data_IF_506598747700
#
_entry.id   IF_506598747700
#
_cell.length_a   1.000
_cell.length_b   1.000
_cell.length_c   1.000
_cell.angle_alpha   90.00
_cell.angle_beta   90.00
_cell.angle_gamma   90.00
#
_symmetry.space_group_name_H-M   'P 1'
#
loop_
_entity.id
_entity.type
_entity.pdbx_description
1 polymer ?
#
# COMPACT_ATOMS: atom_id res chain seq x y z
N UNK A 1 -6.79 -59.98 10.97
CA UNK A 1 -6.35 -58.65 11.62
C UNK A 1 -6.33 -57.90 10.19
N UNK A 2 -6.46 -58.26 8.87
CA UNK A 2 -6.15 -57.31 7.47
C UNK A 2 -7.35 -56.36 7.59
N UNK A 3 -8.95 -56.60 7.82
CA UNK A 3 -10.34 -56.13 7.63
C UNK A 3 -9.89 -54.81 8.29
N UNK A 4 -9.57 -55.11 10.11
CA UNK A 4 -9.73 -53.66 10.85
C UNK A 4 -9.11 -52.48 10.43
N UNK A 5 -7.93 -52.26 10.03
CA UNK A 5 -6.49 -51.43 9.65
C UNK A 5 -7.68 -50.62 8.48
N UNK A 6 -8.15 -51.04 7.27
CA UNK A 6 -8.80 -50.64 6.48
C UNK A 6 -9.99 -50.09 6.76
N UNK A 7 -10.96 -50.18 7.61
CA UNK A 7 -12.07 -49.32 8.43
C UNK A 7 -11.41 -48.30 9.29
N UNK A 8 -10.62 -48.02 9.79
CA UNK A 8 -10.12 -47.24 10.52
C UNK A 8 -9.56 -45.97 9.53
N UNK A 9 -8.71 -46.21 8.58
CA UNK A 9 -7.85 -45.48 7.29
C UNK A 9 -9.20 -44.65 6.82
N UNK A 10 -10.27 -45.27 6.77
CA UNK A 10 -11.75 -45.01 5.47
C UNK A 10 -12.38 -44.10 6.31
N UNK A 11 -12.42 -44.37 7.92
CA UNK A 11 -12.93 -43.54 8.73
C UNK A 11 -11.93 -42.42 8.98
N UNK A 12 -10.81 -42.42 9.45
CA UNK A 12 -10.14 -40.86 9.01
C UNK A 12 -10.21 -40.39 8.20
N UNK A 13 -10.37 -40.78 6.61
CA UNK A 13 -10.61 -39.69 5.22
C UNK A 13 -11.73 -39.23 5.08
N UNK A 14 -12.97 -39.80 5.57
CA UNK A 14 -14.45 -39.41 5.43
C UNK A 14 -14.54 -38.63 6.37
N UNK A 15 -13.22 -38.55 7.67
CA UNK A 15 -13.46 -37.27 9.02
C UNK A 15 -12.72 -36.31 8.39
N UNK A 16 -11.38 -36.37 7.82
CA UNK A 16 -10.63 -35.21 7.30
C UNK A 16 -11.19 -34.59 5.78
N UNK A 17 -11.93 -35.59 5.48
CA UNK A 17 -12.99 -34.40 4.19
C UNK A 17 -13.99 -33.82 4.57
N UNK A 18 -14.21 -34.50 5.74
CA UNK A 18 -15.78 -34.07 6.36
C UNK A 18 -15.47 -32.63 6.86
N UNK A 19 -14.49 -32.30 7.72
CA UNK A 19 -14.04 -31.15 8.23
C UNK A 19 -13.99 -29.82 7.36
N UNK A 20 -13.15 -30.70 6.37
CA UNK A 20 -12.17 -29.65 5.28
C UNK A 20 -13.55 -29.11 4.30
N UNK A 21 -14.73 -29.94 4.52
CA UNK A 21 -15.82 -29.83 3.43
C UNK A 21 -16.70 -28.37 4.47
N UNK A 22 -16.74 -28.67 5.67
CA UNK A 22 -17.59 -27.35 6.82
C UNK A 22 -16.71 -26.02 6.38
N UNK A 23 -15.37 -26.13 7.08
CA UNK A 23 -14.65 -24.99 6.95
C UNK A 23 -14.63 -24.24 5.57
N UNK A 24 -14.63 -24.69 4.30
CA UNK A 24 -15.10 -24.26 2.82
C UNK A 24 -16.28 -23.72 2.75
N UNK A 25 -17.39 -24.31 3.28
CA UNK A 25 -18.52 -24.13 3.26
C UNK A 25 -18.94 -22.66 3.97
N UNK A 26 -17.86 -21.86 4.68
CA UNK A 26 -18.14 -20.61 5.73
C UNK A 26 -17.38 -19.85 4.79
N UNK A 27 -16.42 -20.19 3.56
CA UNK A 27 -15.97 -18.95 3.11
C UNK A 27 -16.96 -18.24 2.07
N UNK A 28 -16.85 -17.09 1.88
CA UNK A 28 -16.84 -16.22 0.89
C UNK A 28 -17.54 -17.16 -0.46
N UNK A 29 -18.15 -17.10 -1.56
CA UNK A 29 -18.23 -17.47 -2.33
C UNK A 29 -17.03 -18.08 -3.67
N UNK A 30 -16.42 -16.54 -3.70
CA UNK A 30 -15.44 -16.32 -4.80
C UNK A 30 -13.94 -17.14 -4.19
N UNK A 31 -13.97 -17.42 -3.16
CA UNK A 31 -12.80 -18.09 -1.94
C UNK A 31 -12.91 -20.11 -2.06
N UNK A 32 -13.83 -20.59 -2.35
CA UNK A 32 -14.31 -21.73 -2.10
C UNK A 32 -13.46 -22.47 -3.22
N UNK A 33 -12.95 -22.54 -3.73
CA UNK A 33 -12.26 -23.02 -5.05
C UNK A 33 -11.30 -22.22 -5.18
N UNK A 34 -10.81 -21.38 -4.67
CA UNK A 34 -9.24 -20.57 -4.51
C UNK A 34 -8.08 -21.73 -3.92
N UNK A 35 -7.22 -22.00 -4.22
CA UNK A 35 -6.21 -22.81 -3.96
C UNK A 35 -4.66 -22.51 -4.49
N UNK A 36 -3.37 -22.11 -3.69
CA UNK A 36 -3.20 -22.18 -2.71
C UNK A 36 -4.24 -21.01 -1.76
N UNK A 37 -4.60 -21.34 -1.15
CA UNK A 37 -5.51 -20.53 0.65
C UNK A 37 -5.19 -20.70 1.72
N UNK A 38 -4.70 -19.24 2.46
CA UNK A 38 -4.06 -19.27 4.12
C UNK A 38 -5.91 -18.73 4.62
N UNK A 39 -6.49 -19.29 5.49
CA UNK A 39 -7.44 -18.55 6.22
C UNK A 39 -6.86 -18.23 7.84
N UNK A 40 -6.69 -16.97 8.21
CA UNK A 40 -5.96 -16.52 9.00
C UNK A 40 -7.05 -16.20 10.31
N UNK A 41 -6.80 -16.80 11.32
CA UNK A 41 -7.85 -17.48 12.41
C UNK A 41 -7.04 -16.93 13.60
N UNK A 42 -7.58 -17.25 15.09
CA UNK A 42 -6.76 -16.99 16.42
C UNK A 42 -5.62 -17.96 16.57
N UNK A 43 -5.98 -19.34 16.18
CA UNK A 43 -5.07 -20.25 15.94
C UNK A 43 -3.56 -20.10 15.67
N UNK A 44 -3.51 -19.49 14.50
CA UNK A 44 -2.31 -18.73 14.05
C UNK A 44 -1.64 -17.41 14.86
N UNK A 45 -2.43 -16.72 15.05
CA UNK A 45 -2.00 -15.46 16.23
C UNK A 45 -1.17 -15.77 17.11
N UNK A 46 0.62 -15.16 17.10
CA UNK A 46 1.83 -15.73 17.94
C UNK A 46 2.10 -14.52 18.85
N UNK A 47 1.29 -13.43 18.88
CA UNK A 47 1.55 -12.43 19.75
C UNK A 47 1.28 -10.96 19.45
N UNK A 48 1.91 -10.17 20.21
CA UNK A 48 1.47 -8.89 19.61
C UNK A 48 2.93 -8.19 19.41
N UNK A 49 2.49 -7.26 19.18
CA UNK A 49 3.64 -6.28 18.38
C UNK A 49 3.46 -5.08 19.22
N UNK A 50 4.56 -4.72 19.80
CA UNK A 50 4.93 -2.95 20.05
C UNK A 50 5.88 -2.18 19.51
N UNK A 51 5.34 -0.78 19.23
CA UNK A 51 6.13 -0.05 18.42
C UNK A 51 6.98 1.11 19.86
N UNK A 52 7.79 0.84 20.17
CA UNK A 52 8.81 1.73 20.73
C UNK A 52 9.56 3.17 20.19
N UNK A 53 9.42 4.12 20.95
CA UNK A 53 9.70 5.53 19.79
C UNK A 53 11.09 5.62 20.09
N UNK A 54 12.08 5.68 19.04
CA UNK A 54 13.23 5.72 19.01
C UNK A 54 13.77 7.40 18.62
N UNK A 55 14.11 7.53 17.57
CA UNK A 55 14.57 9.07 17.28
C UNK A 55 13.13 9.57 16.01
N UNK A 56 13.64 10.93 16.15
CA UNK A 56 12.66 11.54 15.47
C UNK A 56 13.63 12.51 14.09
N UNK A 57 13.54 12.21 12.93
CA UNK A 57 14.12 12.75 12.23
C UNK A 57 13.26 14.32 11.36
N UNK A 58 13.76 15.11 11.72
CA UNK A 58 13.21 16.48 11.54
C UNK A 58 14.11 17.27 11.13
N UNK A 59 13.11 18.15 10.07
CA UNK A 59 13.81 19.51 9.23
C UNK A 59 13.30 20.68 9.94
N UNK A 60 13.68 22.15 10.30
CA UNK A 60 13.27 23.24 10.71
C UNK A 60 12.90 23.86 9.42
N UNK A 61 12.77 23.28 8.62
CA UNK A 61 12.25 23.82 7.19
C UNK A 61 11.31 22.77 6.73
N UNK A 62 10.42 22.46 7.64
CA UNK A 62 9.05 22.52 7.75
C UNK A 62 8.26 21.46 6.72
N UNK A 63 8.82 19.95 6.70
CA UNK A 63 8.05 19.48 5.65
C UNK A 63 6.03 19.17 5.57
N UNK A 64 6.14 19.68 4.75
CA UNK A 64 4.37 19.99 4.34
C UNK A 64 3.83 18.65 4.24
N UNK A 65 4.60 17.91 3.65
CA UNK A 65 4.36 16.47 3.31
C UNK A 65 5.38 16.05 2.71
N UNK A 66 5.54 14.60 3.80
CA UNK A 66 6.10 13.14 3.16
C UNK A 66 5.43 11.99 2.18
N UNK A 67 5.96 11.92 1.08
CA UNK A 67 6.03 11.39 -0.02
C UNK A 67 6.45 9.72 -0.11
N UNK A 68 7.57 9.42 0.68
CA UNK A 68 8.18 8.42 0.50
C UNK A 68 9.35 8.29 1.89
N UNK A 69 9.72 7.50 2.09
CA UNK A 69 10.90 6.91 3.25
C UNK A 69 11.92 5.55 2.85
N UNK A 70 12.75 5.78 2.14
CA UNK A 70 13.62 4.79 2.11
C UNK A 70 15.00 4.43 3.13
N UNK A 71 15.70 3.57 3.07
CA UNK A 71 16.96 3.21 3.99
C UNK A 71 18.21 2.64 3.35
N UNK A 72 18.52 3.10 3.94
CA UNK A 72 20.55 2.67 3.07
C UNK A 72 20.77 1.56 3.82
N UNK A 73 21.76 0.70 2.96
CA UNK A 73 22.70 -0.25 3.54
C UNK A 73 23.55 0.24 5.41
N UNK A 74 23.78 1.47 4.96
CA UNK A 74 24.55 1.95 6.63
C UNK A 74 23.25 2.16 7.44
N UNK A 75 22.02 1.98 7.37
CA UNK A 75 21.39 2.43 8.05
C UNK A 75 20.73 3.79 7.95
N UNK A 76 21.18 4.83 6.84
CA UNK A 76 21.09 6.46 7.13
C UNK A 76 19.50 6.05 6.03
N UNK A 77 18.67 6.94 6.50
CA UNK A 77 17.62 7.67 5.80
C UNK A 77 16.91 8.67 5.00
N UNK A 78 15.96 8.27 4.14
CA UNK A 78 15.88 8.88 3.13
C UNK A 78 14.60 9.62 3.24
N UNK A 79 14.33 10.74 3.20
CA UNK A 79 13.01 10.98 3.06
C UNK A 79 12.78 12.18 1.81
N UNK A 80 11.76 11.51 0.85
CA UNK A 80 10.97 12.74 0.25
C UNK A 80 9.96 13.40 0.78
N UNK A 81 10.81 14.84 0.57
CA UNK A 81 9.92 15.97 1.45
C UNK A 81 9.30 17.14 0.44
N UNK A 82 8.18 17.50 0.37
CA UNK A 82 7.39 18.51 -0.45
C UNK A 82 7.21 19.40 0.86
N UNK A 83 7.65 20.67 0.48
CA UNK A 83 6.69 22.18 0.64
C UNK A 83 6.80 23.16 -0.27
N UNK A 84 5.62 24.32 0.35
CA UNK A 84 5.64 25.35 -0.81
C UNK A 84 6.98 25.45 -1.57
N UNK A 85 7.01 25.25 -3.27
CA UNK A 85 8.41 25.30 -4.02
C UNK A 85 9.36 24.62 -3.72
N UNK A 86 9.49 23.93 -3.03
CA UNK A 86 10.06 22.77 -2.69
C UNK A 86 10.20 20.97 -3.06
N UNK A 87 10.87 20.70 -3.42
CA UNK A 87 10.85 19.32 -3.72
C UNK A 87 12.00 18.43 -3.88
N UNK A 88 12.37 17.98 -2.23
CA UNK A 88 14.10 17.58 -2.19
C UNK A 88 13.89 16.12 -1.29
N UNK A 89 14.86 15.21 -1.22
CA UNK A 89 15.12 14.21 -0.46
C UNK A 89 16.26 14.57 0.32
N UNK A 90 15.82 14.27 1.44
CA UNK A 90 16.73 14.60 2.54
C UNK A 90 17.27 13.33 3.22
N UNK A 91 18.73 13.68 3.64
CA UNK A 91 19.37 12.43 4.00
C UNK A 91 19.90 12.75 5.59
N UNK A 92 19.67 11.80 6.02
CA UNK A 92 19.71 11.31 7.62
C UNK A 92 20.56 10.57 8.33
N UNK A 93 22.13 10.66 8.71
CA UNK A 93 22.14 9.38 9.43
C UNK A 93 21.26 8.71 10.72
N UNK A 94 21.76 7.64 11.14
CA UNK A 94 20.71 6.99 12.10
C UNK A 94 20.63 7.32 13.52
N UNK A 95 21.55 8.58 13.80
CA UNK A 95 21.27 9.30 14.72
C UNK A 95 20.41 10.55 14.92
N UNK A 96 19.41 10.80 13.34
CA UNK A 96 18.84 11.86 13.33
C UNK A 96 20.10 13.06 12.65
N UNK A 97 20.96 13.01 12.31
CA UNK A 97 21.63 14.36 12.23
C UNK A 97 21.51 14.18 10.38
N UNK A 98 20.83 15.28 10.01
CA UNK A 98 20.88 15.39 8.87
C UNK A 98 22.30 15.88 8.18
N UNK A 99 22.58 15.25 6.89
CA UNK A 99 23.85 15.04 6.20
C UNK A 99 23.77 16.19 4.62
N UNK A 100 22.52 16.27 4.02
CA UNK A 100 22.52 16.87 2.91
C UNK A 100 20.89 16.45 2.42
N UNK A 101 20.78 17.45 1.42
CA UNK A 101 19.48 17.20 0.43
C UNK A 101 19.97 17.12 -1.24
N UNK A 102 18.90 16.12 -1.97
CA UNK A 102 19.08 15.89 -3.25
C UNK A 102 18.06 16.63 -3.98
N UNK A 103 17.97 17.30 -5.29
CA UNK A 103 17.17 17.77 -6.05
C UNK A 103 16.45 19.20 -5.93
N UNK A 104 15.68 19.99 -6.38
CA UNK A 104 14.71 20.60 -6.22
C UNK A 104 13.11 20.56 -6.63
N UNK A 105 12.95 21.51 -6.80
CA UNK A 105 11.71 22.00 -7.47
C UNK A 105 12.00 22.70 -9.05
N UNK A 106 11.12 21.43 -10.29
CA UNK A 106 11.45 22.12 -11.50
C UNK A 106 11.69 20.69 -12.23
N UNK A 107 11.85 21.13 -13.51
CA UNK A 107 12.10 20.35 -14.94
C UNK A 107 13.35 19.72 -14.99
N UNK A 108 14.20 20.55 -14.98
CA UNK A 108 15.42 20.03 -15.08
C UNK A 108 15.76 18.71 -14.68
N UNK A 109 17.48 18.09 -14.89
CA UNK A 109 18.24 16.96 -14.33
C UNK A 109 18.43 17.30 -12.96
N UNK A 110 17.29 16.28 -11.89
CA UNK A 110 17.96 15.90 -10.89
C UNK A 110 16.65 16.85 -10.34
N UNK A 111 15.87 17.89 -10.88
CA UNK A 111 14.46 18.69 -10.41
C UNK A 111 13.00 17.85 -10.31
N UNK A 112 12.34 18.08 -9.68
CA UNK A 112 10.97 17.41 -9.71
C UNK A 112 9.99 18.65 -9.38
N UNK A 113 9.00 17.97 -9.96
CA UNK A 113 7.48 18.31 -10.05
C UNK A 113 6.56 17.87 -9.29
N UNK A 114 6.95 16.92 -8.90
CA UNK A 114 6.12 15.93 -7.98
C UNK A 114 7.28 14.75 -7.11
N UNK A 115 6.98 14.85 -6.01
CA UNK A 115 8.10 13.00 -6.10
C UNK A 115 6.98 12.40 -5.09
N UNK A 116 5.87 11.36 -6.20
CA UNK A 116 5.18 10.19 -5.46
C UNK A 116 5.76 9.45 -4.30
N UNK A 117 7.17 8.98 -5.03
CA UNK A 117 7.54 8.02 -3.69
C UNK A 117 8.87 7.87 -4.05
N UNK A 118 10.32 7.11 -3.42
CA UNK A 118 11.63 6.81 -3.46
C UNK A 118 11.61 5.27 -3.20
N UNK A 119 12.95 4.61 -3.57
CA UNK A 119 13.37 3.74 -3.02
C UNK A 119 14.87 3.14 -3.44
N UNK A 120 15.45 2.53 -2.03
CA UNK A 120 16.91 2.43 -2.24
C UNK A 120 16.99 1.11 -2.35
N UNK A 121 17.86 0.93 -3.32
CA UNK A 121 18.51 -0.67 -4.07
C UNK A 121 19.57 -0.51 -4.46
N UNK A 122 21.10 -0.91 -3.69
CA UNK A 122 22.62 -1.31 -4.69
C UNK A 122 23.09 -0.27 -4.80
N UNK A 123 22.81 1.00 -3.80
CA UNK A 123 23.58 2.21 -3.35
C UNK A 123 23.37 3.47 -4.48
N UNK A 124 21.87 3.02 -5.16
CA UNK A 124 21.04 3.95 -5.21
C UNK A 124 19.89 4.39 -5.20
N UNK A 125 19.35 5.61 -5.12
CA UNK A 125 18.32 6.28 -4.70
C UNK A 125 17.43 6.30 -6.45
N UNK A 126 16.16 5.68 -6.29
CA UNK A 126 15.33 6.07 -7.65
C UNK A 126 14.01 6.89 -6.75
N UNK A 127 13.66 8.01 -7.48
CA UNK A 127 12.94 9.00 -7.27
C UNK A 127 11.81 9.06 -8.65
N UNK A 128 10.68 8.57 -7.59
CA UNK A 128 9.44 8.69 -8.87
C UNK A 128 8.47 9.99 -9.12
N UNK A 129 8.95 10.79 -9.95
CA UNK A 129 8.41 12.08 -10.43
C UNK A 129 7.19 11.67 -11.50
N UNK A 130 5.70 11.28 -11.00
CA UNK A 130 4.49 11.03 -11.64
C UNK A 130 4.23 12.35 -12.58
N UNK A 131 4.34 13.61 -11.68
CA UNK A 131 4.22 14.53 -13.14
C UNK A 131 4.70 14.92 -13.91
N UNK A 132 6.32 14.29 -14.08
CA UNK A 132 7.29 14.43 -14.74
C UNK A 132 6.67 13.20 -15.66
N UNK A 133 6.14 12.38 -15.50
CA UNK A 133 6.30 10.72 -15.48
C UNK A 133 7.81 10.53 -16.21
N UNK A 134 8.77 10.38 -14.82
CA UNK A 134 10.59 9.91 -15.12
C UNK A 134 10.46 9.81 -13.50
N UNK A 135 10.99 8.00 -13.88
CA UNK A 135 12.26 7.97 -12.75
C UNK A 135 13.73 8.31 -12.60
N UNK A 136 14.03 9.08 -11.62
CA UNK A 136 14.99 9.29 -11.91
C UNK A 136 16.33 8.83 -10.92
N UNK A 137 17.56 8.61 -11.09
CA UNK A 137 18.16 7.81 -10.75
C UNK A 137 19.29 8.38 -10.09
N UNK A 138 19.84 8.62 -8.83
CA UNK A 138 20.85 9.37 -8.14
C UNK A 138 21.40 8.18 -7.71
N UNK A 139 22.93 8.54 -6.91
CA UNK A 139 23.74 7.92 -6.12
C UNK A 139 23.51 8.37 -4.70
N UNK A 140 22.95 6.96 -3.99
CA UNK A 140 22.39 7.92 -2.63
C UNK A 140 23.37 8.31 -1.70
N UNK A 141 24.59 8.29 -1.85
CA UNK A 141 25.72 9.42 -0.95
C UNK A 141 25.95 10.69 -1.53
N UNK A 142 26.10 10.69 -2.38
CA UNK A 142 26.35 12.10 -3.25
C UNK A 142 25.29 13.09 -3.75
N UNK A 143 23.99 11.93 -4.22
CA UNK A 143 22.98 12.75 -4.75
C UNK A 143 23.32 13.21 -6.20
N UNK A 144 24.41 12.89 -6.84
CA UNK A 144 24.69 12.98 -7.67
C UNK A 144 23.59 12.11 -9.40
N UNK A 145 23.21 12.57 -10.22
CA UNK A 145 22.76 11.95 -10.83
C UNK A 145 22.90 10.89 -11.94
N UNK A 146 22.94 10.09 -12.03
CA UNK A 146 23.30 8.65 -12.39
C UNK A 146 22.70 8.47 -14.21
N UNK A 147 21.25 8.35 -13.83
CA UNK A 147 20.47 8.69 -14.96
C UNK A 147 18.78 8.89 -14.63
N UNK A 148 18.25 9.20 -16.21
CA UNK A 148 16.55 9.18 -15.74
C UNK A 148 15.66 8.15 -16.97
N UNK A 149 15.04 7.88 -16.48
CA UNK A 149 14.03 7.05 -17.26
C UNK A 149 12.76 7.77 -17.56
N UNK A 150 12.15 8.45 -18.75
CA UNK A 150 10.67 8.36 -19.14
C UNK A 150 9.87 7.50 -19.31
N UNK A 151 9.01 7.40 -18.51
CA UNK A 151 7.79 6.38 -18.31
C UNK A 151 6.27 7.26 -19.00
N UNK A 152 6.17 7.50 -20.14
CA UNK A 152 5.60 8.97 -20.48
C UNK A 152 4.02 7.80 -20.48
N UNK A 153 3.39 8.13 -20.42
CA UNK A 153 1.73 7.30 -20.63
C UNK A 153 1.63 7.00 -21.95
N UNK A 154 2.03 8.00 -23.33
CA UNK A 154 1.82 7.61 -24.43
C UNK A 154 2.85 6.55 -24.88
N UNK A 155 3.94 6.39 -24.20
CA UNK A 155 5.11 5.04 -24.93
C UNK A 155 4.40 3.56 -24.45
N UNK A 156 2.90 3.90 -23.84
CA UNK A 156 2.42 2.81 -23.88
C UNK A 156 0.98 2.68 -24.20
N UNK A 157 0.46 3.68 -24.71
CA UNK A 157 -0.80 3.85 -25.39
C UNK A 157 -1.23 2.60 -26.05
N UNK A 158 -0.13 1.88 -27.11
CA UNK A 158 -0.99 0.59 -27.97
C UNK A 158 -0.91 -0.10 -27.33
N UNK A 159 0.05 -0.81 -26.24
CA UNK A 159 -0.04 -2.21 -25.37
C UNK A 159 -0.77 -2.24 -24.54
N UNK A 160 -1.18 -1.24 -23.56
CA UNK A 160 -1.70 -1.20 -22.45
C UNK A 160 -2.95 -0.73 -22.64
N UNK A 161 -4.34 -1.40 -22.91
CA UNK A 161 -5.78 -1.16 -22.63
C UNK A 161 -6.10 0.17 -22.32
N UNK A 162 -5.31 1.51 -22.21
CA UNK A 162 -5.30 2.42 -21.41
C UNK A 162 -5.19 3.36 -22.43
N UNK A 163 -5.83 4.11 -23.32
CA UNK A 163 -5.61 5.32 -23.91
C UNK A 163 -5.64 6.48 -23.36
N UNK A 164 -5.80 6.26 -21.83
CA UNK A 164 -6.06 7.68 -21.19
C UNK A 164 -5.62 7.41 -19.69
N UNK A 165 -3.97 7.04 -19.69
CA UNK A 165 -3.32 6.32 -18.22
C UNK A 165 -2.84 7.34 -17.62
N UNK A 166 -2.61 6.98 -16.23
CA UNK A 166 -1.72 7.76 -15.87
C UNK A 166 -0.86 7.13 -15.34
N UNK A 167 0.91 7.58 -15.45
CA UNK A 167 1.37 5.95 -14.79
C UNK A 167 2.16 6.28 -13.28
N UNK A 168 2.30 5.54 -12.84
CA UNK A 168 2.36 5.35 -10.90
C UNK A 168 3.58 4.61 -11.36
N UNK A 169 4.70 4.57 -10.80
CA UNK A 169 6.17 3.74 -10.86
C UNK A 169 5.30 3.08 -9.34
N UNK A 170 5.80 2.18 -8.92
CA UNK A 170 5.36 1.47 -7.53
C UNK A 170 6.82 0.57 -7.08
N UNK A 171 7.41 0.10 -8.25
CA UNK A 171 8.69 -0.88 -7.70
C UNK A 171 9.92 -0.90 -8.57
N UNK A 172 10.73 -0.98 -8.01
CA UNK A 172 12.26 -1.56 -9.10
C UNK A 172 12.39 -2.95 -8.42
N UNK A 173 12.46 -3.64 -9.16
CA UNK A 173 12.96 -4.86 -8.89
C UNK A 173 14.85 -5.24 -8.72
N UNK A 174 15.17 -6.28 -8.11
CA UNK A 174 16.71 -6.42 -7.90
C UNK A 174 17.28 -6.80 -9.32
N UNK A 175 16.41 -7.44 -10.87
CA UNK A 175 16.71 -7.26 -11.93
C UNK A 175 17.14 -6.00 -12.47
N UNK A 176 16.47 -5.15 -11.56
CA UNK A 176 17.00 -3.53 -12.42
C UNK A 176 15.33 -3.25 -13.20
N UNK A 177 14.58 -4.14 -13.51
CA UNK A 177 12.94 -3.15 -14.39
C UNK A 177 12.60 -2.81 -13.00
N UNK A 178 11.09 -2.16 -13.68
CA UNK A 178 10.47 -1.15 -12.75
C UNK A 178 8.93 -2.07 -13.13
N UNK A 179 8.20 -2.12 -11.93
CA UNK A 179 6.50 -2.36 -12.10
C UNK A 179 5.95 -0.81 -12.03
N UNK A 180 5.29 -0.72 -12.29
CA UNK A 180 4.82 0.44 -12.92
C UNK A 180 2.91 0.08 -13.01
N UNK A 181 2.47 1.17 -12.52
CA UNK A 181 1.02 0.96 -12.19
C UNK A 181 0.03 2.03 -14.02
N UNK A 182 -0.70 1.15 -14.26
CA UNK A 182 -1.27 2.61 -15.27
C UNK A 182 -3.31 2.45 -14.80
N UNK A 183 -3.80 3.41 -14.51
CA UNK A 183 -4.77 4.42 -14.12
C UNK A 183 -5.54 4.57 -15.14
N UNK A 184 -6.56 4.72 -15.10
CA UNK A 184 -7.37 5.27 -16.08
C UNK A 184 -7.29 6.58 -15.67
N UNK A 185 -7.03 7.92 -16.47
CA UNK A 185 -7.52 9.37 -15.84
C UNK A 185 -8.87 9.79 -16.08
N UNK A 186 -9.63 9.10 -17.39
CA UNK A 186 -11.03 9.63 -16.94
C UNK A 186 -11.60 9.67 -15.97
N UNK A 187 -12.91 11.44 -16.01
CA UNK A 187 -13.74 11.56 -14.70
C UNK A 187 -14.64 10.23 -14.42
N UNK A 188 -14.13 9.45 -13.09
CA UNK A 188 -14.84 8.51 -12.59
C UNK A 188 -16.42 9.11 -12.37
N UNK A 189 -17.07 9.95 -12.60
CA UNK A 189 -18.40 10.22 -12.55
C UNK A 189 -19.01 9.68 -13.69
N UNK A 190 -18.38 9.61 -15.00
CA UNK A 190 -18.74 9.32 -16.65
C UNK A 190 -17.78 7.58 -16.66
N UNK A 191 -17.31 7.54 -16.05
CA UNK A 191 -16.37 6.74 -16.09
C UNK A 191 -16.20 5.30 -14.96
N UNK A 192 -17.36 4.74 -14.36
CA UNK A 192 -17.11 4.54 -12.44
C UNK A 192 -16.84 2.94 -12.94
N UNK A 193 -16.41 2.29 -13.72
CA UNK A 193 -15.74 1.02 -13.74
C UNK A 193 -14.37 1.29 -14.31
N UNK A 194 -13.44 1.37 -13.45
CA UNK A 194 -12.03 1.09 -13.82
C UNK A 194 -10.78 0.52 -13.51
N UNK A 195 -10.04 0.00 -14.07
CA UNK A 195 -9.03 -1.06 -13.10
C UNK A 195 -7.43 -0.29 -13.31
N UNK A 196 -6.53 -0.58 -12.30
CA UNK A 196 -5.63 -0.74 -12.78
C UNK A 196 -5.05 -1.54 -13.04
N UNK A 197 -4.10 -1.47 -14.55
CA UNK A 197 -3.01 -2.22 -14.87
C UNK A 197 -1.77 -2.02 -14.67
N UNK A 198 -0.84 -3.48 -13.52
CA UNK A 198 0.46 -3.23 -13.06
C UNK A 198 1.35 -4.20 -14.66
N UNK A 199 2.19 -3.30 -15.17
CA UNK A 199 2.71 -3.91 -16.03
C UNK A 199 4.97 -3.68 -15.65
N UNK A 200 5.57 -4.58 -15.71
CA UNK A 200 6.55 -4.75 -15.96
C UNK A 200 7.63 -3.81 -17.05
N UNK A 201 8.12 -2.91 -16.83
CA UNK A 201 9.21 -1.81 -18.01
C UNK A 201 10.52 -2.15 -17.58
N UNK A 202 11.47 -1.95 -18.61
CA UNK A 202 12.64 -2.49 -18.82
C UNK A 202 13.43 -1.00 -18.40
N UNK A 203 14.66 -1.11 -18.14
CA UNK A 203 15.32 -0.49 -17.37
C UNK A 203 15.57 1.17 -18.49
N UNK A 204 15.43 0.72 -19.63
CA UNK A 204 15.44 1.92 -20.69
C UNK A 204 13.47 2.34 -20.98
N UNK A 205 13.04 1.57 -20.31
CA UNK A 205 11.21 2.23 -20.53
C UNK A 205 11.04 1.12 -21.50
N UNK A 206 10.67 0.51 -21.79
CA UNK A 206 10.29 -0.92 -22.67
C UNK A 206 9.44 -1.88 -21.94
N UNK A 207 8.30 -1.78 -22.01
CA UNK A 207 6.71 -2.76 -22.02
C UNK A 207 7.55 -4.41 -21.76
N UNK A 208 7.89 -4.76 -20.79
CA UNK A 208 8.51 -6.33 -20.39
C UNK A 208 7.09 -7.50 -20.63
N UNK A 209 6.03 -6.92 -20.26
CA UNK A 209 4.48 -7.67 -20.41
C UNK A 209 3.90 -6.77 -20.07
N UNK A 210 2.89 -7.54 -20.97
CA UNK A 210 1.31 -6.80 -20.95
C UNK A 210 0.45 -6.23 -19.76
N UNK A 211 0.76 -7.30 -18.41
CA UNK A 211 0.57 -7.29 -17.38
C UNK A 211 0.89 -8.37 -16.57
N UNK A 212 1.33 -7.63 -15.48
CA UNK A 212 1.31 -8.75 -14.41
C UNK A 212 0.42 -9.14 -13.11
N UNK A 213 -0.40 -8.00 -13.18
CA UNK A 213 -1.66 -7.86 -12.24
C UNK A 213 -2.69 -6.89 -12.43
N UNK A 214 -3.80 -6.98 -12.38
CA UNK A 214 -4.83 -6.21 -12.77
C UNK A 214 -5.75 -6.14 -11.17
N UNK A 215 -5.97 -5.04 -10.96
CA UNK A 215 -7.40 -4.86 -10.41
C UNK A 215 -8.07 -3.78 -10.56
N UNK A 216 -9.65 -3.77 -9.82
CA UNK A 216 -10.43 -2.68 -10.05
C UNK A 216 -9.43 -1.75 -8.83
N UNK A 217 -9.87 -0.18 -9.29
CA UNK A 217 -9.35 0.76 -9.22
C UNK A 217 -10.34 1.51 -8.05
N UNK A 218 -9.85 2.71 -7.37
CA UNK A 218 -10.60 3.35 -6.55
C UNK A 218 -12.11 3.85 -6.44
N UNK A 219 -13.12 3.18 -5.57
CA UNK A 219 -14.08 3.46 -5.55
C UNK A 219 -14.31 4.82 -5.30
N UNK A 220 -15.06 5.81 -6.86
CA UNK A 220 -15.50 7.43 -6.07
C UNK A 220 -17.32 6.88 -6.06
N UNK A 221 -17.72 8.10 -4.89
CA UNK A 221 -18.95 8.56 -4.73
C UNK A 221 -19.50 9.30 -5.88
N UNK A 222 -21.00 9.43 -6.80
CA UNK A 222 -20.61 10.02 -7.45
C UNK A 222 -22.34 10.58 -6.73
N UNK A 223 -22.40 12.46 -6.81
CA UNK A 223 -23.28 12.95 -6.49
C UNK A 223 -24.16 14.19 -7.41
N UNK A 224 -25.22 14.69 -7.57
CA UNK A 224 -25.64 15.34 -8.14
C UNK A 224 -25.19 17.09 -7.63
N UNK A 225 -24.66 18.04 -8.92
CA UNK A 225 -24.66 19.38 -8.59
C UNK A 225 -25.47 19.47 -9.69
N UNK A 226 -26.51 20.29 -9.80
CA UNK A 226 -27.18 20.98 -10.53
C UNK A 226 -27.69 20.13 -12.15
N UNK A 227 -28.15 19.15 -11.79
CA UNK A 227 -27.81 17.92 -12.98
C UNK A 227 -26.63 17.35 -13.71
N UNK A 228 -25.39 17.45 -12.77
CA UNK A 228 -24.45 17.23 -13.71
C UNK A 228 -23.78 16.66 -12.49
N UNK A 229 -23.51 15.24 -12.63
CA UNK A 229 -22.88 14.20 -11.80
C UNK A 229 -20.95 14.93 -11.24
N UNK A 230 -21.09 14.52 -9.70
CA UNK A 230 -19.72 14.96 -9.76
C UNK A 230 -19.17 13.75 -8.38
N UNK A 231 -18.00 13.27 -9.00
CA UNK A 231 -17.75 12.06 -8.15
C UNK A 231 -16.37 13.01 -7.10
N UNK A 232 -16.66 12.10 -5.64
CA UNK A 232 -15.69 11.94 -5.30
C UNK A 232 -15.52 10.83 -4.09
N UNK A 233 -14.32 11.37 -3.47
CA UNK A 233 -13.40 9.85 -2.50
C UNK A 233 -14.10 10.13 -1.18
N UNK A 234 -14.39 8.98 -0.35
CA UNK A 234 -14.41 9.06 1.15
C UNK A 234 -12.87 8.96 1.28
N UNK A 235 -12.79 9.61 2.43
CA UNK A 235 -11.35 9.88 3.74
C UNK A 235 -10.87 8.10 3.56
N UNK A 236 -11.70 7.14 3.77
CA UNK A 236 -11.21 5.73 3.38
C UNK A 236 -12.11 4.81 2.28
N UNK A 237 -11.63 5.08 1.16
CA UNK A 237 -12.28 4.74 0.04
C UNK A 237 -11.92 3.31 0.06
N UNK A 238 -12.72 2.66 -0.73
CA UNK A 238 -12.19 1.25 -1.72
C UNK A 238 -11.28 1.31 -3.02
N UNK A 239 -10.19 0.79 -2.35
CA UNK A 239 -8.76 1.24 -3.66
C UNK A 239 -8.05 0.08 -3.69
N UNK A 240 -7.57 -0.41 -4.69
CA UNK A 240 -6.25 -1.01 -4.32
C UNK A 240 -5.02 -0.97 -3.32
N UNK A 241 -3.94 -1.96 -2.99
CA UNK A 241 -3.14 -1.26 -1.96
C UNK A 241 -2.57 -2.82 -3.00
N UNK A 242 -0.93 -2.25 -2.77
CA UNK A 242 0.02 -2.97 -3.58
C UNK A 242 1.23 -2.75 -2.63
N UNK A 243 1.98 -4.04 -2.05
CA UNK A 243 3.33 -3.71 -1.32
C UNK A 243 3.96 -4.80 -2.42
N UNK A 244 5.49 -4.54 -2.18
CA UNK A 244 6.46 -5.56 -2.75
C UNK A 244 7.55 -6.00 -1.98
N UNK A 245 8.20 -6.95 -1.63
CA UNK A 245 9.36 -7.23 -0.81
C UNK A 245 10.37 -7.10 -2.07
N UNK A 246 11.59 -7.54 -1.07
CA UNK A 246 13.03 -6.99 -1.81
C UNK A 246 13.26 -8.33 -2.69
N UNK A 247 12.62 -9.41 -2.33
CA UNK A 247 12.55 -10.36 -4.06
C UNK A 247 11.95 -10.03 -5.36
N UNK A 248 11.03 -9.33 -4.77
CA UNK A 248 10.17 -8.43 -6.06
C UNK A 248 8.71 -9.15 -6.21
N UNK A 249 8.87 -10.38 -4.92
CA UNK A 249 7.11 -10.53 -5.25
C UNK A 249 5.91 -9.52 -4.67
N UNK A 250 4.66 -9.27 -5.33
CA UNK A 250 3.97 -8.41 -4.94
C UNK A 250 2.73 -9.09 -4.11
N UNK A 251 2.54 -8.33 -2.95
CA UNK A 251 1.35 -8.84 -2.09
C UNK A 251 0.25 -7.52 -2.68
N UNK A 252 -1.10 -7.97 -3.18
CA UNK A 252 -2.28 -7.31 -3.74
C UNK A 252 -3.51 -7.11 -2.95
N UNK A 253 -4.01 -6.04 -2.13
CA UNK A 253 -4.97 -6.09 -1.91
C UNK A 253 -6.38 -5.08 -2.79
N UNK A 254 -7.56 -5.60 -2.55
CA UNK A 254 -8.66 -4.04 -2.40
C UNK A 254 -9.46 -3.96 -1.42
N UNK A 255 -9.05 -2.62 -0.47
CA UNK A 255 -9.20 -2.65 0.93
C UNK A 255 -10.87 -2.74 1.29
N UNK A 256 -11.64 -3.19 0.26
CA UNK A 256 -13.56 -3.36 0.60
C UNK A 256 -13.35 -4.61 1.60
N UNK A 257 -12.44 -5.67 1.30
CA UNK A 257 -12.75 -7.09 2.09
C UNK A 257 -10.53 -7.03 2.36
N UNK A 258 -10.95 -8.42 3.87
CA UNK A 258 -9.16 -8.88 3.96
C UNK A 258 -8.98 -9.94 3.27
N UNK A 259 -8.69 -9.24 2.19
CA UNK A 259 -8.30 -10.68 1.15
C UNK A 259 -6.65 -10.06 0.53
N UNK A 260 -5.64 -10.46 0.65
CA UNK A 260 -4.57 -10.55 -0.06
C UNK A 260 -3.92 -11.48 -0.93
N UNK A 261 -3.82 -11.60 -1.78
CA UNK A 261 -2.81 -12.16 -2.78
C UNK A 261 -1.59 -11.97 -2.90
N UNK A 262 -0.76 -12.93 -2.84
CA UNK A 262 0.66 -12.77 -2.92
C UNK A 262 0.89 -13.60 -4.52
N UNK A 263 1.89 -12.79 -5.48
CA UNK A 263 1.96 -12.93 -6.56
C UNK A 263 3.70 -12.89 -6.83
N UNK A 264 4.40 -13.63 -7.78
CA UNK A 264 5.52 -14.00 -7.83
C UNK A 264 5.24 -13.39 -9.74
N UNK A 265 6.45 -12.51 -10.04
CA UNK A 265 6.08 -11.96 -11.80
C UNK A 265 6.92 -13.00 -12.25
N UNK A 266 7.26 -14.01 -12.23
CA UNK A 266 7.53 -14.94 -13.01
C UNK A 266 6.09 -16.83 -12.48
N UNK A 267 6.32 -16.71 -11.68
CA UNK A 267 4.91 -18.22 -11.41
C UNK A 267 3.69 -17.44 -10.98
N UNK A 268 2.91 -16.16 -11.40
CA UNK A 268 1.83 -15.95 -10.80
C UNK A 268 1.32 -16.26 -9.12
N UNK A 269 0.74 -16.14 -8.80
CA UNK A 269 -0.60 -16.14 -7.64
C UNK A 269 0.23 -17.54 -6.87
N UNK A 270 0.97 -16.95 -5.76
CA UNK A 270 1.54 -17.82 -4.98
C UNK A 270 0.65 -18.12 -3.82
N UNK A 271 -0.04 -17.45 -3.05
CA UNK A 271 -1.08 -17.69 -2.16
C UNK A 271 -2.05 -16.26 -2.03
N UNK A 272 -3.10 -17.14 -1.63
CA UNK A 272 -4.37 -15.68 -1.19
C UNK A 272 -4.60 -16.42 0.41
N UNK A 273 -4.55 -14.56 1.31
CA UNK A 273 -4.67 -14.73 2.52
C UNK A 273 -6.15 -14.11 2.90
N UNK A 274 -6.67 -14.86 3.58
CA UNK A 274 -7.90 -14.78 3.89
C UNK A 274 -8.43 -14.47 5.26
N UNK A 275 -9.07 -13.59 6.35
CA UNK A 275 -9.57 -13.08 7.21
C UNK A 275 -10.82 -12.46 7.22
N UNK A 276 -11.61 -13.47 7.90
CA UNK A 276 -12.84 -13.14 8.05
C UNK A 276 -12.77 -11.77 9.42
N UNK A 277 -13.00 -11.27 8.44
CA UNK A 277 -13.54 -9.36 9.11
C UNK A 277 -14.67 -8.96 9.08
N UNK A 278 -15.28 -8.18 10.42
CA UNK A 278 -16.49 -6.90 10.59
C UNK A 278 -16.06 -5.86 10.01
N UNK A 279 -16.66 -5.52 9.09
CA UNK A 279 -15.90 -3.84 8.56
C UNK A 279 -17.21 -2.67 9.67
N UNK A 280 -16.34 -1.95 10.19
CA UNK A 280 -16.91 -0.76 10.70
C UNK A 280 -17.97 -0.27 9.79
N UNK A 281 -19.05 0.32 10.71
CA UNK A 281 -20.28 1.11 10.21
C UNK A 281 -20.18 2.01 9.71
N UNK A 282 -20.79 2.57 8.69
CA UNK A 282 -20.39 4.26 8.09
C UNK A 282 -21.85 4.84 8.63
N UNK A 283 -21.37 6.19 8.96
CA UNK A 283 -22.45 7.24 9.31
C UNK A 283 -22.75 8.22 7.81
N UNK A 284 -23.22 8.13 7.20
CA UNK A 284 -23.00 9.72 6.92
C UNK A 284 -23.55 10.94 7.04
N UNK A 285 -24.52 10.71 8.00
CA UNK A 285 -24.74 12.10 8.83
C UNK A 285 -23.69 12.78 9.20
N UNK A 286 -22.97 11.97 10.12
CA UNK A 286 -21.36 12.68 10.72
C UNK A 286 -20.61 12.89 9.39
N UNK A 287 -20.65 12.38 8.40
CA UNK A 287 -19.38 12.78 7.06
C UNK A 287 -19.99 13.68 6.82
N UNK A 288 -21.44 13.43 6.22
CA UNK A 288 -22.12 15.08 5.08
C UNK A 288 -22.24 16.30 5.68
N UNK A 289 -22.49 16.17 7.27
CA UNK A 289 -23.35 17.49 7.46
C UNK A 289 -22.22 18.26 8.33
N UNK A 290 -21.71 17.74 9.10
CA UNK A 290 -20.61 17.72 10.10
C UNK A 290 -19.43 18.78 9.26
N UNK A 291 -18.85 18.53 8.25
CA UNK A 291 -17.44 18.68 7.52
C UNK A 291 -17.98 19.70 6.46
N UNK A 292 -19.00 19.77 5.74
CA UNK A 292 -19.30 20.31 4.41
C UNK A 292 -20.38 21.52 4.68
N UNK A 293 -20.72 21.89 5.70
CA UNK A 293 -21.64 22.59 6.31
C UNK A 293 -21.25 24.18 5.71
N UNK A 294 -20.14 24.81 5.59
CA UNK A 294 -19.78 25.57 5.14
C UNK A 294 -19.60 26.02 3.80
N UNK A 295 -19.79 24.80 2.87
CA UNK A 295 -19.93 24.74 1.50
C UNK A 295 -21.20 24.20 0.79
N UNK A 296 -21.78 25.09 0.30
CA UNK A 296 -23.51 24.44 -0.03
C UNK A 296 -22.93 23.50 -1.56
N UNK A 297 -21.96 23.92 -2.65
CA UNK A 297 -22.02 22.84 -3.39
C UNK A 297 -21.19 21.78 -3.20
N UNK A 298 -20.58 21.62 -2.58
CA UNK A 298 -19.65 20.43 -2.04
C UNK A 298 -21.00 19.48 -1.13
N UNK A 299 -21.64 20.64 -0.06
CA UNK A 299 -22.73 19.59 0.65
C UNK A 299 -23.60 19.04 -0.59
N UNK A 300 -24.30 20.03 -1.27
CA UNK A 300 -25.38 19.10 -2.48
C UNK A 300 -25.21 17.77 -3.15
N UNK A 301 -23.38 18.37 -3.39
CA UNK A 301 -23.13 16.81 -4.00
C UNK A 301 -23.14 15.49 -3.08
N UNK A 302 -22.56 15.82 -1.76
CA UNK A 302 -22.44 15.00 -1.22
C UNK A 302 -23.69 14.03 -0.19
N UNK A 303 -24.61 15.25 -0.12
CA UNK A 303 -26.27 14.57 0.21
C UNK A 303 -27.02 13.50 -1.03
N UNK A 304 -26.60 14.03 -1.60
CA UNK A 304 -27.27 13.23 -3.02
C UNK A 304 -26.74 11.86 -3.43
N UNK A 305 -25.37 11.77 -2.87
CA UNK A 305 -24.80 10.79 -3.42
C UNK A 305 -25.18 9.29 -2.29
N UNK A 306 -25.11 8.13 -3.41
CA UNK A 306 -25.27 7.05 -2.31
C UNK A 306 -24.16 6.28 -1.41
N UNK A 307 -23.96 6.43 -0.38
CA UNK A 307 -23.22 5.57 0.59
C UNK A 307 -23.10 3.93 0.66
N UNK A 308 -22.13 3.39 0.91
CA UNK A 308 -22.12 2.14 1.45
C UNK A 308 -22.61 2.12 3.17
N UNK A 309 -23.25 1.01 4.07
CA UNK A 309 -23.78 0.92 5.08
C UNK A 309 -22.44 0.90 5.72
N UNK A 310 -21.03 0.42 5.18
CA UNK A 310 -19.44 0.11 6.11
C UNK A 310 -18.93 0.58 5.28
N UNK A 311 -17.82 1.19 5.93
CA UNK A 311 -16.89 0.85 5.58
C UNK A 311 -15.67 0.04 5.02
N UNK A 312 -14.65 0.11 3.73
CA UNK A 312 -13.80 -1.14 3.47
C UNK A 312 -13.30 -2.11 4.92
N UNK A 313 -12.85 -2.76 4.37
CA UNK A 313 -11.94 -3.60 5.70
C UNK A 313 -10.22 -3.30 5.93
N UNK A 314 -10.05 -2.90 4.78
CA UNK A 314 -8.34 -2.62 5.22
C UNK A 314 -7.92 -0.78 4.37
N UNK A 315 -6.75 -0.77 5.16
CA UNK A 315 -6.79 1.24 4.72
C UNK A 315 -4.82 0.66 3.98
N UNK A 316 -4.26 0.47 4.80
CA UNK A 316 -2.74 0.38 4.59
C UNK A 316 -1.95 -0.64 4.32
N UNK A 317 -0.73 -0.40 3.53
CA UNK A 317 0.18 -2.01 3.66
C UNK A 317 1.18 -1.51 3.43
N UNK A 318 1.99 -1.98 3.93
CA UNK A 318 3.43 -2.07 3.58
C UNK A 318 4.45 -3.51 3.68
N UNK A 319 5.21 -3.44 3.35
CA UNK A 319 6.07 -5.21 3.19
C UNK A 319 7.52 -4.35 3.78
N UNK A 320 8.04 -5.78 4.86
CA UNK A 320 9.18 -5.45 5.57
C UNK A 320 10.31 -6.65 4.95
N UNK A 321 11.21 -6.03 4.92
CA UNK A 321 12.89 -6.69 4.77
C UNK A 321 12.74 -8.19 5.00
N UNK A 322 11.70 -8.58 5.88
CA UNK A 322 12.07 -10.18 6.37
C UNK A 322 10.33 -11.04 5.48
N UNK A 323 10.09 -10.06 4.61
CA UNK A 323 9.15 -10.68 3.81
C UNK A 323 7.31 -10.81 4.16
N UNK A 324 7.55 -10.03 5.09
CA UNK A 324 6.11 -10.06 6.24
C UNK A 324 5.08 -9.12 5.99
N UNK A 325 4.08 -8.85 5.40
CA UNK A 325 3.03 -7.83 5.26
C UNK A 325 2.48 -7.86 6.47
N UNK A 326 2.50 -5.85 6.64
CA UNK A 326 2.11 -5.35 7.42
C UNK A 326 0.41 -4.70 6.88
N UNK A 327 -0.15 -5.43 7.78
CA UNK A 327 -2.00 -4.75 6.89
C UNK A 327 -2.64 -3.96 7.91
N UNK A 328 -3.55 -3.01 7.75
CA UNK A 328 -4.06 -2.02 8.92
C UNK A 328 -5.36 -2.12 8.81
N UNK A 329 -6.50 -2.70 9.35
CA UNK A 329 -7.96 -2.91 9.35
C UNK A 329 -8.34 -1.96 9.90
N UNK A 330 -10.00 -1.13 9.46
CA UNK A 330 -10.57 -0.03 9.73
C UNK A 330 -11.17 -0.50 10.65
N UNK A 331 -11.05 0.05 12.16
CA UNK A 331 -11.85 -0.22 13.15
C UNK A 331 -12.61 0.58 13.16
N UNK A 332 -14.26 0.25 14.60
CA UNK A 332 -14.92 1.16 14.74
C UNK A 332 -14.76 2.32 15.44
N UNK A 333 -12.96 2.55 15.98
CA UNK A 333 -12.97 3.46 16.88
C UNK A 333 -12.06 4.16 15.48
N UNK A 334 -12.51 5.38 15.37
CA UNK A 334 -11.89 6.49 13.75
C UNK A 334 -10.36 7.02 14.53
N UNK A 335 -9.89 6.85 15.36
CA UNK A 335 -8.66 6.86 15.32
C UNK A 335 -7.64 6.20 15.98
N UNK A 336 -7.86 4.92 15.25
CA UNK A 336 -7.22 3.50 15.64
C UNK A 336 -7.72 2.91 14.65
N UNK A 337 -6.22 2.24 14.13
CA UNK A 337 -6.56 1.00 12.95
C UNK A 337 -6.13 -0.54 13.60
N UNK A 338 -6.18 -1.61 13.70
CA UNK A 338 -5.83 -2.54 14.14
C UNK A 338 -4.85 -3.16 12.63
N UNK A 339 -3.73 -3.02 13.53
CA UNK A 339 -2.73 -3.86 12.27
C UNK A 339 -2.31 -5.24 12.32
N UNK A 340 -2.24 -6.34 11.56
CA UNK A 340 -1.83 -7.52 11.74
C UNK A 340 -0.61 -7.46 10.78
N UNK A 341 0.44 -8.49 11.51
CA UNK A 341 1.60 -8.48 10.92
C UNK A 341 1.99 -10.00 10.45
N UNK A 342 1.68 -10.05 9.42
CA UNK A 342 1.56 -11.46 8.72
C UNK A 342 2.71 -12.23 7.91
N UNK A 343 2.94 -13.87 8.26
CA UNK A 343 3.99 -14.40 8.02
C UNK A 343 3.54 -14.97 6.82
N UNK A 344 4.25 -15.76 5.61
CA UNK A 344 3.89 -15.88 4.52
C UNK A 344 3.21 -17.89 5.16
N UNK A 345 3.68 -18.30 6.20
CA UNK A 345 2.95 -19.36 6.90
C UNK A 345 1.86 -18.92 7.32
N UNK A 346 1.00 -18.08 7.46
CA UNK A 346 0.02 -17.68 8.36
C UNK A 346 -0.09 -16.99 9.65
N UNK A 347 0.74 -17.47 10.00
CA UNK A 347 1.33 -16.88 11.51
C UNK A 347 1.03 -15.49 11.72
N UNK A 348 0.35 -14.66 12.93
CA UNK A 348 0.47 -13.32 12.28
C UNK A 348 0.44 -12.92 14.03
N UNK A 349 1.07 -11.68 13.81
CA UNK A 349 1.05 -10.66 15.15
C UNK A 349 -0.16 -9.71 15.11
N UNK A 350 -0.81 -9.11 16.15
CA UNK A 350 -1.34 -7.91 15.75
C UNK A 350 -1.48 -6.36 17.31
N UNK A 351 -1.46 -5.14 16.72
CA UNK A 351 -1.34 -4.63 17.37
C UNK A 351 -2.42 -3.55 17.19
N UNK A 352 -2.79 -2.21 18.14
CA UNK A 352 -3.61 -1.67 17.94
C UNK A 352 -2.57 0.02 17.57
N UNK A 353 -2.99 0.62 16.54
CA UNK A 353 -2.23 1.83 16.37
C UNK A 353 -3.12 3.43 15.95
N UNK A 354 -2.45 4.13 16.65
CA UNK A 354 -3.36 5.42 15.78
C UNK A 354 -3.51 5.81 14.96
N UNK A 355 -4.54 5.93 13.91
CA UNK A 355 -4.66 6.28 12.38
C UNK A 355 -3.73 7.52 12.28
N UNK A 356 -3.65 8.53 12.78
CA UNK A 356 -3.17 9.53 12.36
C UNK A 356 -1.35 9.15 12.35
N UNK A 357 -1.12 8.60 12.94
CA UNK A 357 0.55 7.84 12.73
C UNK A 357 0.88 7.12 11.49
N UNK A 358 0.94 7.39 10.30
CA UNK A 358 0.92 6.95 9.29
C UNK A 358 2.18 6.44 9.11
N UNK A 359 2.51 4.45 9.25
CA UNK A 359 3.37 3.52 9.42
C UNK A 359 3.75 3.52 7.79
N UNK A 360 5.13 3.78 7.44
CA UNK A 360 5.37 4.34 5.81
C UNK A 360 6.20 3.35 5.41
N UNK A 361 7.28 2.73 5.81
CA UNK A 361 8.51 1.80 5.69
C UNK A 361 8.65 1.38 6.98
N UNK A 362 9.06 0.12 6.57
CA UNK A 362 9.29 -1.07 7.70
C UNK A 362 10.50 -2.02 7.67
N UNK A 363 11.76 -1.79 7.90
CA UNK A 363 13.41 -2.20 7.28
C UNK A 363 14.32 -2.53 8.95
N UNK A 364 14.91 -3.15 8.70
CA UNK A 364 15.88 -3.25 9.58
C UNK A 364 15.39 -3.43 11.42
N UNK A 365 14.05 -3.96 11.44
CA UNK A 365 13.83 -3.90 13.21
C UNK A 365 12.72 -2.62 13.08
N UNK A 366 13.23 -1.79 12.65
CA UNK A 366 12.49 -0.76 12.47
C UNK A 366 11.08 -0.16 11.62
N UNK A 367 10.26 0.68 12.32
CA UNK A 367 9.28 0.84 11.78
C UNK A 367 9.40 2.91 11.38
N UNK A 368 9.28 3.22 10.43
CA UNK A 368 9.32 4.54 10.17
C UNK A 368 7.72 4.96 9.62
N UNK A 369 7.63 6.24 11.01
CA UNK A 369 6.16 6.81 11.04
C UNK A 369 6.26 8.22 10.65
N UNK A 370 5.23 8.63 9.79
CA UNK A 370 4.56 10.12 9.37
C UNK A 370 4.08 10.25 10.88
N UNK A 371 4.31 11.36 11.07
CA UNK A 371 3.56 11.99 12.42
C UNK A 371 3.63 13.42 12.20
N UNK A 372 2.67 14.14 12.88
CA UNK A 372 2.58 15.41 12.69
C UNK A 372 3.27 16.38 14.01
N UNK A 373 4.04 17.62 13.77
CA UNK A 373 4.46 18.20 15.13
C UNK A 373 3.46 19.01 15.64
N UNK A 374 3.70 19.54 16.33
CA UNK A 374 2.87 20.81 17.55
C UNK A 374 2.51 21.90 16.44
N UNK A 375 3.04 22.08 15.10
CA UNK A 375 2.28 23.13 13.99
C UNK A 375 2.12 22.66 13.13
N UNK A 376 1.74 21.14 13.06
CA UNK A 376 0.88 20.52 11.68
C UNK A 376 1.73 20.13 11.00
N UNK A 377 3.25 20.23 10.63
CA UNK A 377 3.95 19.35 9.64
C UNK A 377 4.21 18.13 10.13
N UNK A 378 4.47 17.19 8.92
CA UNK A 378 4.89 16.00 8.86
C UNK A 378 6.48 16.03 9.43
N UNK A 379 6.68 15.24 10.71
CA UNK A 379 7.80 14.52 10.83
C UNK A 379 8.13 12.83 10.55
N UNK A 380 9.25 12.93 10.16
CA UNK A 380 9.82 10.82 10.18
C UNK A 380 9.86 10.38 11.68
N UNK A 381 9.55 9.88 12.08
CA UNK A 381 9.78 8.86 13.30
C UNK A 381 9.95 7.53 13.19
N UNK A 382 11.37 7.45 13.76
CA UNK A 382 11.48 5.84 14.13
C UNK A 382 11.02 5.39 14.84
N UNK A 383 10.91 3.84 15.23
CA UNK A 383 10.28 2.90 16.17
C UNK A 383 11.01 1.67 16.03
N UNK A 384 11.52 1.41 17.46
CA UNK A 384 12.02 -0.43 17.63
C UNK A 384 10.73 -0.94 17.59
N UNK A 385 10.68 -1.97 16.65
CA UNK A 385 9.72 -3.08 16.97
C UNK A 385 10.11 -4.13 18.25
N UNK A 386 9.24 -4.10 18.73
CA UNK A 386 9.44 -5.41 19.55
C UNK A 386 7.89 -6.48 19.16
N UNK A 387 8.78 -7.80 19.70
CA UNK A 387 7.56 -8.90 19.57
C UNK A 387 7.04 -9.41 20.86
N UNK A 388 6.04 -9.47 21.26
CA UNK A 388 5.52 -9.59 22.29
C UNK A 388 5.02 -10.94 22.45
N UNK A 389 5.15 -12.13 22.74
CA UNK A 389 4.93 -13.70 22.44
C UNK A 389 4.57 -13.84 23.84
N UNK A 390 3.53 -15.00 23.67
CA UNK A 390 2.95 -15.71 24.63
C UNK A 390 3.98 -16.79 25.11
N UNK A 391 4.60 -16.74 26.06
CA UNK A 391 5.67 -16.94 26.50
C UNK A 391 4.82 -18.86 27.19
N UNK A 392 4.14 -19.60 26.47
CA UNK A 392 4.00 -21.19 27.19
C UNK A 392 4.70 -21.92 26.10
#
# INVERSE_FOLDING_TARGET
MKRLTYLTLLAIILLVTGCMNSERSELPESLRDRDPLTVLNGGNETGRISLQRDIAFKDSLLLDRVNGVAVDESGAVLIAGEAWERREVYRFETDGTRTGTFGGYGRDEGEFLQIDNIQFSGGRLHVYDGKSERITVLDAERGELTHSLSVRSEQYRDSVSARHTVVTPIHRYENGTYLIGFKDSRNPAFFPEREVVYATVSRTGELLADSVLIQSDSRYLVGDYAGKPAAFMLERPVRPLLAADRTGRIVSANTSDFILEKHDPEYGLLNTIYHRYERAPLDKEEIVDGQFSHNEQILRVRQTAEYPERWPALYSMVSDDGGRIWVSAITEKRHEFKWYVIHSDGRHSTFLWPSERKIVHVEGGYAYVVENDENGFEDVVRYIIREEGSAE
#
